data_IF_678760872920
#
_entry.id   IF_678760872920
#
_cell.length_a   1.000
_cell.length_b   1.000
_cell.length_c   1.000
_cell.angle_alpha   90.00
_cell.angle_beta   90.00
_cell.angle_gamma   90.00
#
_symmetry.space_group_name_H-M   'P 1'
#
loop_
_entity.id
_entity.type
_entity.pdbx_description
1 polymer ?
#
# COMPACT_ATOMS: atom_id res chain seq x y z
N UNK A 1 -2.96 -22.22 9.24
CA UNK A 1 -3.69 -20.74 9.03
C UNK A 1 -3.21 -20.25 7.61
N UNK A 2 -4.07 -19.69 7.55
CA UNK A 2 -4.03 -19.14 5.60
C UNK A 2 -3.18 -17.74 6.08
N UNK A 3 -1.78 -17.30 5.38
CA UNK A 3 -1.28 -16.43 5.12
C UNK A 3 -1.58 -15.72 3.67
N UNK A 4 -1.85 -14.29 3.94
CA UNK A 4 -2.00 -13.71 2.91
C UNK A 4 -0.64 -12.79 2.22
N UNK A 5 -0.58 -13.22 0.62
CA UNK A 5 0.46 -12.76 -0.27
C UNK A 5 0.28 -11.52 -0.06
N UNK A 6 1.56 -10.53 -0.10
CA UNK A 6 1.96 -9.19 -0.05
C UNK A 6 3.22 -9.01 -0.82
N UNK A 7 2.92 -8.09 -1.84
CA UNK A 7 3.87 -8.10 -2.69
C UNK A 7 4.21 -6.47 -2.78
N UNK A 8 5.75 -5.75 -3.46
CA UNK A 8 5.50 -4.21 -3.36
C UNK A 8 6.23 -4.15 -4.90
N UNK A 9 5.93 -3.29 -5.48
CA UNK A 9 6.35 -2.39 -6.35
C UNK A 9 8.07 -1.83 -5.95
N UNK A 10 8.53 -1.45 -7.60
CA UNK A 10 9.69 -1.54 -7.27
C UNK A 10 9.88 0.16 -6.41
N UNK A 11 8.87 1.03 -7.01
CA UNK A 11 8.87 2.46 -6.64
C UNK A 11 8.38 2.22 -4.82
N UNK A 12 7.83 1.66 -4.18
CA UNK A 12 7.44 1.04 -2.72
C UNK A 12 9.20 0.86 -2.21
N UNK A 13 9.93 -0.04 -2.95
CA UNK A 13 10.83 -0.49 -2.47
C UNK A 13 12.03 0.75 -2.31
N UNK A 14 11.99 1.87 -3.35
CA UNK A 14 12.70 2.61 -3.41
C UNK A 14 12.81 3.73 -1.74
N UNK A 15 11.10 3.75 -1.84
CA UNK A 15 11.06 4.91 -0.83
C UNK A 15 11.33 4.04 0.74
N UNK A 16 11.01 3.09 0.53
CA UNK A 16 11.24 1.87 1.73
C UNK A 16 12.62 2.14 2.30
N UNK A 17 13.85 2.27 1.55
CA UNK A 17 15.25 1.90 1.73
C UNK A 17 15.72 3.74 2.27
N UNK A 18 14.64 4.58 1.76
CA UNK A 18 15.13 6.19 2.31
C UNK A 18 14.50 5.97 4.02
N UNK A 19 13.82 5.56 4.44
CA UNK A 19 13.20 5.38 5.75
C UNK A 19 14.18 4.61 7.02
N UNK A 20 13.91 5.50 8.06
CA UNK A 20 15.02 4.93 8.92
C UNK A 20 14.78 4.12 9.68
N UNK A 21 15.35 3.02 10.52
CA UNK A 21 15.32 1.85 10.79
C UNK A 21 13.39 1.73 11.63
N UNK A 22 13.48 2.48 12.85
CA UNK A 22 12.17 3.07 13.46
C UNK A 22 11.19 3.10 12.56
N UNK A 23 10.92 3.52 11.04
CA UNK A 23 9.64 3.84 10.68
C UNK A 23 9.64 2.41 9.61
N UNK A 24 10.58 1.88 9.08
CA UNK A 24 10.72 0.96 8.87
C UNK A 24 10.13 -0.58 9.51
N UNK A 25 10.64 -0.50 10.87
CA UNK A 25 9.83 -1.67 11.79
C UNK A 25 8.75 -1.46 12.12
N UNK A 26 8.12 -0.18 12.05
CA UNK A 26 6.21 -0.06 11.89
C UNK A 26 5.56 -0.51 10.90
N UNK A 27 6.71 -0.15 9.37
CA UNK A 27 5.57 -0.54 8.68
C UNK A 27 5.75 -1.93 8.67
N UNK A 28 6.55 -2.89 9.15
CA UNK A 28 7.15 -4.33 9.19
C UNK A 28 6.28 -4.70 9.77
N UNK A 29 5.67 -4.88 11.21
CA UNK A 29 4.12 -4.52 11.74
C UNK A 29 3.38 -4.69 11.34
N UNK A 30 3.08 -3.60 10.73
CA UNK A 30 1.82 -3.57 9.69
C UNK A 30 1.88 -4.45 8.75
N UNK A 31 2.68 -4.55 8.16
CA UNK A 31 2.54 -5.44 6.88
C UNK A 31 2.07 -7.00 7.74
N UNK A 32 3.08 -7.54 8.81
CA UNK A 32 2.62 -8.96 9.22
C UNK A 32 0.75 -8.80 9.36
N UNK A 33 0.22 -7.66 9.91
CA UNK A 33 -0.97 -8.00 10.36
C UNK A 33 -1.75 -7.81 9.05
N UNK A 34 -1.64 -7.56 8.09
CA UNK A 34 -1.92 -7.37 6.84
C UNK A 34 -2.02 -8.69 5.95
N UNK A 35 -0.28 -9.29 6.45
CA UNK A 35 -0.33 -10.95 6.40
C UNK A 35 -0.90 -11.94 6.89
N UNK A 36 -1.35 -11.56 7.94
CA UNK A 36 -2.43 -12.81 8.90
C UNK A 36 -3.98 -12.20 8.39
N UNK A 37 -4.30 -11.29 8.56
CA UNK A 37 -5.57 -10.80 8.38
C UNK A 37 -6.24 -10.47 6.84
N UNK A 38 -5.30 -9.88 5.84
CA UNK A 38 -5.82 -10.23 4.45
C UNK A 38 -6.74 -9.09 4.52
N UNK A 39 -7.84 -9.14 3.68
CA UNK A 39 -8.85 -7.91 3.39
C UNK A 39 -9.81 -7.87 4.78
N UNK A 40 -9.73 -8.60 5.56
CA UNK A 40 -10.09 -8.34 7.09
C UNK A 40 -9.90 -7.35 8.20
N UNK A 41 -8.58 -6.74 7.47
CA UNK A 41 -7.38 -6.11 8.77
C UNK A 41 -8.30 -4.73 8.62
N UNK A 42 -8.84 -4.14 9.97
CA UNK A 42 -10.09 -3.57 10.35
C UNK A 42 -8.98 -2.05 10.59
N UNK A 43 -9.88 -0.89 10.83
CA UNK A 43 -9.23 0.49 10.71
C UNK A 43 -8.42 0.67 12.15
N UNK A 44 -7.51 1.17 12.79
CA UNK A 44 -6.70 1.72 11.65
C UNK A 44 -5.72 1.15 10.79
N UNK A 45 -5.51 -0.12 11.25
CA UNK A 45 -4.11 -0.65 10.30
C UNK A 45 -5.15 -0.60 8.64
N UNK A 46 -6.39 -0.59 8.42
CA UNK A 46 -6.31 -0.50 6.77
C UNK A 46 -7.77 0.19 6.95
N UNK A 47 -7.89 0.84 5.76
CA UNK A 47 -9.11 2.03 5.55
C UNK A 47 -9.16 2.25 4.08
N UNK A 48 -10.45 2.51 3.72
CA UNK A 48 -10.79 2.91 2.13
C UNK A 48 -9.80 4.72 1.78
N UNK A 49 -9.37 4.39 0.72
CA UNK A 49 -9.24 5.55 0.22
C UNK A 49 -10.28 6.58 -0.97
N UNK A 50 -10.29 7.44 -0.22
CA UNK A 50 -11.42 8.27 -1.25
C UNK A 50 -10.62 9.14 -2.66
N UNK A 51 -11.84 9.17 -3.63
CA UNK A 51 -11.13 9.71 -4.88
C UNK A 51 -9.54 8.85 -5.94
N UNK A 52 -9.83 7.48 -5.32
CA UNK A 52 -8.89 6.34 -6.45
C UNK A 52 -9.68 6.29 -6.95
N UNK A 53 -9.29 5.83 -8.38
CA UNK A 53 -10.61 5.28 -9.70
C UNK A 53 -10.71 3.51 -8.87
N UNK A 54 -10.00 3.06 -8.23
CA UNK A 54 -10.16 1.75 -7.88
C UNK A 54 -10.89 1.67 -6.18
N UNK A 55 -12.14 1.57 -6.43
CA UNK A 55 -12.40 1.59 -5.02
C UNK A 55 -12.23 0.64 -3.90
N UNK A 56 -11.54 -0.21 -4.26
CA UNK A 56 -10.75 -1.02 -3.23
C UNK A 56 -9.08 -0.82 -2.68
N UNK A 57 -8.94 0.88 -3.02
CA UNK A 57 -7.81 0.73 -2.61
C UNK A 57 -7.82 1.04 -1.81
N UNK A 58 -6.80 0.52 -0.73
CA UNK A 58 -6.97 1.14 0.94
C UNK A 58 -5.89 1.73 1.22
N UNK A 59 -5.69 2.47 2.34
CA UNK A 59 -4.41 2.61 3.20
C UNK A 59 -4.43 2.17 4.64
N UNK A 60 -2.87 1.72 5.32
CA UNK A 60 -2.87 1.76 6.91
C UNK A 60 -2.56 2.92 7.30
N UNK A 61 -2.87 3.55 8.89
CA UNK A 61 -2.25 4.49 9.14
C UNK A 61 -1.34 4.05 9.53
N UNK A 62 0.07 4.56 10.05
CA UNK A 62 0.98 4.32 10.47
C UNK A 62 1.85 5.49 11.00
N UNK A 63 1.96 5.42 12.07
CA UNK A 63 2.73 6.86 12.81
C UNK A 63 4.05 6.25 13.14
N UNK A 64 5.14 7.13 13.12
CA UNK A 64 6.24 6.63 13.34
C UNK A 64 7.24 8.08 13.11
N UNK A 65 8.41 8.30 14.86
CA UNK A 65 8.59 9.30 15.55
C UNK A 65 7.51 10.56 15.32
N UNK A 66 6.20 10.32 15.17
CA UNK A 66 5.33 11.39 15.15
C UNK A 66 4.87 12.00 13.84
N UNK A 67 5.16 11.01 12.70
CA UNK A 67 4.94 11.68 11.24
C UNK A 67 3.76 10.44 10.96
N UNK A 68 2.78 10.97 10.44
CA UNK A 68 2.09 10.15 9.45
C UNK A 68 1.83 9.68 8.39
N UNK A 69 2.60 7.98 8.29
CA UNK A 69 2.96 7.60 7.04
C UNK A 69 1.91 6.69 6.87
N UNK A 70 1.64 7.01 4.79
CA UNK A 70 0.52 6.33 4.57
C UNK A 70 1.42 5.13 3.90
N UNK A 71 0.43 4.05 3.42
CA UNK A 71 0.83 3.00 2.17
C UNK A 71 -0.29 2.96 1.57
N UNK A 72 0.10 3.37 0.33
CA UNK A 72 -1.60 2.74 -0.64
C UNK A 72 -1.29 1.16 -1.61
N UNK A 73 -2.36 0.72 -1.48
CA UNK A 73 -2.29 -1.04 -1.44
C UNK A 73 -3.96 -1.03 -1.75
N UNK A 74 -3.94 -2.07 -3.14
CA UNK A 74 -5.21 -2.63 -3.38
C UNK A 74 -4.69 -4.47 -2.98
N UNK A 75 -5.93 -5.00 -2.73
CA UNK A 75 -5.71 -6.34 -3.29
C UNK A 75 -5.85 -6.53 -4.68
N UNK A 76 -5.47 -7.42 -5.60
CA UNK A 76 -5.26 -7.51 -7.40
C UNK A 76 -6.25 -8.99 -7.39
N UNK A 77 -6.61 -9.26 -8.83
CA UNK A 77 -7.23 -10.12 -8.68
C UNK A 77 -6.88 -11.77 -8.29
N UNK A 78 -5.32 -12.05 -8.11
CA UNK A 78 -5.00 -12.87 -7.45
C UNK A 78 -5.32 -13.34 -6.08
N UNK A 79 -5.89 -12.03 -5.52
CA UNK A 79 -5.99 -11.55 -4.03
C UNK A 79 -4.54 -11.84 -3.52
N UNK A 80 -3.96 -10.76 -3.55
CA UNK A 80 -2.48 -10.56 -3.21
C UNK A 80 -2.35 -8.87 -3.05
N UNK A 81 -1.95 -8.27 -2.03
CA UNK A 81 -1.85 -7.01 -1.25
C UNK A 81 -0.44 -6.70 -2.14
N UNK A 82 -0.51 -5.55 -3.00
CA UNK A 82 0.54 -5.00 -3.22
C UNK A 82 0.37 -3.66 -3.21
N UNK A 83 1.79 -3.65 -2.75
CA UNK A 83 2.32 -2.19 -2.08
C UNK A 83 2.57 -0.76 -3.20
N UNK A 84 1.90 -0.40 -3.16
CA UNK A 84 2.37 0.87 -4.43
C UNK A 84 2.81 1.29 -4.50
N UNK A 85 3.22 2.41 -3.07
CA UNK A 85 3.59 3.59 -2.73
C UNK A 85 3.51 3.88 -1.29
N UNK A 86 4.61 4.64 -0.84
CA UNK A 86 4.31 5.06 0.52
C UNK A 86 4.85 6.90 0.45
N UNK A 87 4.45 7.20 1.24
CA UNK A 87 4.49 8.69 1.47
C UNK A 87 4.42 9.11 3.01
N UNK A 88 5.26 10.15 3.18
CA UNK A 88 5.01 11.43 4.73
C UNK A 88 3.86 12.27 4.25
N UNK A 89 3.40 11.98 5.29
CA UNK A 89 2.17 13.19 4.92
C UNK A 89 2.32 14.62 5.82
N UNK A 90 3.22 14.39 6.80
CA UNK A 90 3.20 15.43 7.59
C UNK A 90 3.07 16.70 6.80
N UNK A 91 2.74 17.88 7.45
CA UNK A 91 2.54 19.12 7.00
C UNK A 91 2.11 19.58 5.71
N UNK A 92 1.27 18.01 5.15
CA UNK A 92 1.09 18.70 3.35
C UNK A 92 -0.65 18.02 3.21
N UNK A 93 -1.11 19.37 2.88
CA UNK A 93 -2.52 19.17 2.85
C UNK A 93 -2.79 18.62 1.24
N UNK A 94 -2.22 18.61 0.18
CA UNK A 94 -2.11 18.19 -0.86
C UNK A 94 -1.61 16.90 -0.69
N UNK A 95 -0.95 15.87 -0.03
CA UNK A 95 -1.12 14.90 0.02
C UNK A 95 -1.35 14.02 -0.91
N UNK A 96 -2.91 13.40 -0.83
CA UNK A 96 -3.67 12.90 -1.38
C UNK A 96 -3.87 13.02 -2.69
N UNK A 97 -4.19 14.49 -3.04
CA UNK A 97 -4.38 14.94 -4.29
C UNK A 97 -2.95 14.80 -5.09
N UNK A 98 -1.97 14.93 -4.46
CA UNK A 98 -0.59 14.65 -5.39
C UNK A 98 -0.50 12.89 -5.57
N UNK A 99 -0.81 12.14 -4.45
CA UNK A 99 -0.33 10.31 -4.15
C UNK A 99 -1.28 9.30 -4.90
N UNK A 100 -2.63 9.75 -4.60
CA UNK A 100 -3.64 8.97 -5.34
C UNK A 100 -4.06 8.48 -7.12
N UNK A 101 -2.81 9.76 -7.85
CA UNK A 101 -3.31 9.03 -9.20
C UNK A 101 -1.80 8.56 -9.32
N UNK A 102 -0.50 8.97 -8.52
CA UNK A 102 0.18 7.80 -8.95
C UNK A 102 -0.10 6.57 -8.22
N UNK A 103 -0.47 6.08 -7.12
CA UNK A 103 -1.42 5.18 -6.95
C UNK A 103 -1.59 4.22 -7.75
N UNK A 104 -2.72 4.86 -8.55
CA UNK A 104 -3.86 4.56 -9.68
C UNK A 104 -2.91 4.04 -10.68
N UNK A 105 -1.77 4.72 -11.17
CA UNK A 105 -1.15 4.68 -12.33
C UNK A 105 -0.37 3.41 -11.70
N UNK A 106 0.04 3.41 -10.65
CA UNK A 106 1.18 2.12 -10.68
C UNK A 106 0.06 0.37 -10.28
N UNK A 107 -0.72 1.04 -10.08
CA UNK A 107 -2.13 -0.36 -10.08
C UNK A 107 -2.09 -0.60 -11.50
N UNK A 108 -2.57 0.59 -12.12
CA UNK A 108 -2.68 0.01 -13.63
C UNK A 108 -1.56 -0.66 -13.79
N UNK A 109 -0.55 -0.15 -14.11
CA UNK A 109 0.88 -0.93 -14.57
C UNK A 109 0.96 -2.45 -14.14
N UNK A 110 0.39 -2.40 -12.83
CA UNK A 110 0.63 -3.68 -12.19
C UNK A 110 -0.53 -4.73 -13.25
N UNK A 111 -1.87 -4.00 -13.21
CA UNK A 111 -2.21 -5.49 -13.82
C UNK A 111 -1.87 -5.66 -15.16
N UNK A 112 -1.27 -5.04 -15.78
CA UNK A 112 -1.31 -4.63 -17.58
C UNK A 112 0.04 -5.83 -17.36
N UNK A 113 1.25 -5.94 -16.28
CA UNK A 113 2.01 -6.84 -16.56
C UNK A 113 1.77 -8.09 -15.96
N UNK A 114 0.85 -7.90 -15.22
CA UNK A 114 -0.06 -9.51 -14.84
C UNK A 114 -0.40 -10.09 -15.89
N UNK A 115 -1.14 -9.53 -16.44
CA UNK A 115 -2.20 -9.43 -18.13
C UNK A 115 -1.01 -10.01 -18.94
N UNK A 116 0.04 -9.50 -19.49
CA UNK A 116 1.28 -9.91 -20.36
C UNK A 116 1.81 -11.10 -19.63
N UNK A 117 1.87 -11.18 -18.24
CA UNK A 117 2.36 -12.51 -17.92
C UNK A 117 1.62 -13.99 -17.95
N UNK A 118 0.14 -13.70 -18.29
CA UNK A 118 -0.98 -14.81 -18.10
C UNK A 118 -1.18 -14.82 -17.01
N UNK A 119 -1.06 -14.10 -16.16
CA UNK A 119 -1.30 -14.25 -14.48
C UNK A 119 -2.91 -14.33 -14.26
N UNK A 120 -3.42 -13.08 -15.41
CA UNK A 120 -4.90 -13.33 -15.13
C UNK A 120 -5.44 -12.47 -16.68
N UNK A 121 -6.62 -12.67 -16.38
CA UNK A 121 -7.54 -12.38 -17.89
C UNK A 121 -6.75 -11.24 -18.55
#
# INVERSE_FOLDING_TARGET
>A
MKSWVVEFTDEFGEWWQELNEAAQDEISATVELLTGHGPDLPFPYSSGVCGSRHSHMREPRIQSGGKPLRIFYPFDPRRAAILLIGGDKTGDKQFYKRMIPVADRLYDEHIEELQQEGLIP
#
